data_IF_443013274728
#
_entry.id   IF_443013274728
#
_cell.length_a   1.000
_cell.length_b   1.000
_cell.length_c   1.000
_cell.angle_alpha   90.00
_cell.angle_beta   90.00
_cell.angle_gamma   90.00
#
_symmetry.space_group_name_H-M   'P 1'
#
loop_
_entity.id
_entity.type
_entity.pdbx_description
1 polymer ?
#
# COMPACT_ATOMS: atom_id res chain seq x y z
N UNK A 1 -16.67 -39.23 14.23
CA UNK A 1 -16.45 -38.22 12.76
C UNK A 1 -15.73 -36.95 13.28
N UNK A 2 -14.51 -37.17 13.54
CA UNK A 2 -13.27 -36.26 13.32
C UNK A 2 -13.17 -35.61 11.75
N UNK A 3 -12.95 -37.16 11.04
CA UNK A 3 -12.12 -37.15 9.74
C UNK A 3 -13.22 -35.61 8.68
N UNK A 4 -14.22 -35.66 9.06
CA UNK A 4 -15.16 -34.82 7.64
C UNK A 4 -14.62 -33.42 8.22
N UNK A 5 -14.32 -33.06 9.21
CA UNK A 5 -14.27 -32.25 9.82
C UNK A 5 -12.37 -31.47 9.36
N UNK A 6 -11.37 -32.08 9.05
CA UNK A 6 -10.44 -32.52 9.30
C UNK A 6 -10.27 -31.94 7.41
N UNK A 7 -11.12 -32.51 6.55
CA UNK A 7 -11.02 -32.20 5.02
C UNK A 7 -11.40 -30.74 4.49
N UNK A 8 -12.74 -30.75 5.16
CA UNK A 8 -13.34 -29.59 4.96
C UNK A 8 -12.59 -28.15 5.33
N UNK A 9 -11.69 -28.16 6.48
CA UNK A 9 -10.72 -27.42 6.79
C UNK A 9 -9.35 -27.66 5.66
N UNK A 10 -8.73 -28.30 5.90
CA UNK A 10 -8.04 -28.43 4.22
C UNK A 10 -8.11 -28.10 3.26
N UNK A 11 -9.69 -28.08 2.75
CA UNK A 11 -10.02 -28.05 1.61
C UNK A 11 -10.25 -26.30 1.71
N UNK A 12 -10.76 -25.54 2.60
CA UNK A 12 -10.73 -24.33 2.98
C UNK A 12 -9.78 -23.39 3.06
N UNK A 13 -8.76 -23.98 3.98
CA UNK A 13 -7.67 -23.28 4.19
C UNK A 13 -6.75 -22.99 2.70
N UNK A 14 -6.96 -24.52 1.95
CA UNK A 14 -5.86 -24.25 0.68
C UNK A 14 -6.90 -23.71 -0.70
N UNK A 15 -8.09 -23.51 -0.64
CA UNK A 15 -8.65 -22.22 -1.50
C UNK A 15 -8.41 -20.87 -0.81
N UNK A 16 -8.20 -20.78 0.71
CA UNK A 16 -7.82 -19.06 0.90
C UNK A 16 -6.48 -18.74 0.48
N UNK A 17 -5.53 -19.70 0.51
CA UNK A 17 -4.30 -19.40 0.29
C UNK A 17 -4.26 -19.00 -1.35
N UNK A 18 -5.17 -20.04 -2.19
CA UNK A 18 -5.01 -20.27 -3.66
C UNK A 18 -5.38 -18.68 -3.90
N UNK A 19 -6.89 -18.22 -3.48
CA UNK A 19 -7.17 -16.70 -3.62
C UNK A 19 -5.97 -15.30 -3.31
N UNK A 20 -5.40 -15.94 -1.74
CA UNK A 20 -4.20 -14.78 -1.41
C UNK A 20 -3.43 -14.83 -2.30
N UNK A 21 -2.83 -15.96 -3.09
CA UNK A 21 -1.52 -16.15 -4.45
C UNK A 21 -2.37 -15.43 -5.39
N UNK A 22 -3.42 -15.34 -5.76
CA UNK A 22 -3.79 -15.21 -6.92
C UNK A 22 -4.13 -13.55 -7.14
N UNK A 23 -4.32 -12.52 -5.57
CA UNK A 23 -4.79 -11.55 -5.23
C UNK A 23 -3.33 -10.53 -5.22
N UNK A 24 -2.70 -11.57 -4.36
CA UNK A 24 -0.87 -11.12 -4.80
C UNK A 24 -0.07 -11.19 -6.30
N UNK A 25 -0.08 -11.85 -6.75
CA UNK A 25 0.43 -12.14 -8.65
C UNK A 25 -0.35 -11.11 -9.16
N UNK A 26 -1.96 -11.22 -8.99
CA UNK A 26 -2.86 -9.88 -9.78
C UNK A 26 -1.97 -8.08 -9.36
N UNK A 27 -1.86 -8.07 -8.22
CA UNK A 27 -1.68 -7.08 -7.82
C UNK A 27 -0.41 -6.30 -7.93
N UNK A 28 0.73 -7.72 -7.92
CA UNK A 28 2.08 -7.24 -8.91
C UNK A 28 2.42 -6.69 -10.03
N UNK A 29 1.07 -7.59 -10.91
CA UNK A 29 1.04 -7.70 -12.35
C UNK A 29 0.51 -6.21 -12.80
N UNK A 30 -0.23 -5.49 -11.82
CA UNK A 30 -1.33 -4.46 -12.06
C UNK A 30 -0.62 -3.22 -11.85
N UNK A 31 0.29 -3.40 -10.49
CA UNK A 31 1.48 -2.43 -10.54
C UNK A 31 2.55 -2.81 -11.46
N UNK A 32 3.21 -3.18 -12.11
CA UNK A 32 4.24 -3.38 -13.46
C UNK A 32 3.49 -2.30 -14.62
N UNK A 33 2.55 -3.14 -14.36
CA UNK A 33 1.71 -1.95 -15.50
C UNK A 33 1.36 -0.81 -15.81
N UNK A 34 0.80 -0.54 -14.37
CA UNK A 34 0.76 0.53 -13.88
C UNK A 34 1.58 1.63 -13.94
N UNK A 35 3.42 1.34 -13.48
CA UNK A 35 4.49 1.79 -13.24
C UNK A 35 5.34 2.93 -14.83
N UNK A 36 4.77 0.93 -15.61
CA UNK A 36 5.14 1.00 -17.24
C UNK A 36 4.50 2.30 -17.50
N UNK A 37 2.86 2.62 -17.33
CA UNK A 37 2.47 3.32 -18.10
C UNK A 37 2.59 4.67 -17.33
N UNK A 38 3.07 4.96 -16.18
CA UNK A 38 3.33 6.05 -15.60
C UNK A 38 4.38 6.79 -16.11
N UNK A 39 6.09 5.66 -15.98
CA UNK A 39 6.83 6.45 -16.74
C UNK A 39 6.91 6.27 -17.89
N UNK A 40 6.05 5.84 -18.47
CA UNK A 40 6.35 6.45 -20.23
C UNK A 40 4.78 7.20 -20.81
N UNK A 41 4.07 7.95 -19.67
CA UNK A 41 3.70 9.29 -19.94
C UNK A 41 4.69 10.07 -19.60
N UNK A 42 5.49 10.29 -18.33
CA UNK A 42 6.16 10.87 -17.87
C UNK A 42 7.03 11.34 -19.01
N UNK A 43 7.78 10.18 -20.08
CA UNK A 43 8.67 10.31 -20.60
C UNK A 43 8.45 10.97 -21.71
N UNK A 44 7.02 12.04 -22.17
CA UNK A 44 6.08 12.81 -22.85
C UNK A 44 5.99 14.18 -22.58
N UNK A 45 6.41 14.18 -21.47
CA UNK A 45 6.02 15.48 -20.83
C UNK A 45 7.58 16.42 -20.76
N UNK A 46 7.97 18.01 -20.92
CA UNK A 46 9.19 18.32 -20.53
C UNK A 46 9.72 18.32 -19.41
N UNK A 47 10.51 17.51 -18.85
CA UNK A 47 11.04 17.97 -17.28
C UNK A 47 10.42 16.35 -16.85
N UNK A 48 10.52 15.39 -17.83
CA UNK A 48 9.86 13.98 -17.15
C UNK A 48 11.46 13.39 -16.92
N UNK A 49 11.51 12.66 -15.51
CA UNK A 49 12.63 12.10 -14.99
C UNK A 49 12.58 11.35 -14.29
N UNK A 50 11.29 10.28 -14.40
CA UNK A 50 10.84 8.74 -13.96
C UNK A 50 11.95 7.44 -14.53
N UNK A 51 12.35 7.99 -15.62
CA UNK A 51 12.95 6.81 -15.91
C UNK A 51 14.34 6.53 -16.10
N UNK A 52 14.74 7.96 -15.56
CA UNK A 52 15.95 7.68 -15.42
C UNK A 52 16.36 7.78 -13.36
N UNK A 53 15.35 8.36 -12.86
CA UNK A 53 15.47 8.30 -11.03
C UNK A 53 15.65 6.90 -10.60
N UNK A 54 16.65 6.63 -9.90
CA UNK A 54 16.85 5.51 -9.33
C UNK A 54 16.74 6.04 -7.83
N UNK A 55 16.87 7.34 -7.07
CA UNK A 55 16.67 7.35 -5.96
C UNK A 55 15.88 7.25 -5.23
N UNK A 56 15.25 6.14 -4.31
CA UNK A 56 14.12 5.61 -3.56
C UNK A 56 12.98 7.11 -3.11
N UNK A 57 13.86 8.11 -2.40
CA UNK A 57 13.03 9.02 -2.04
C UNK A 57 12.33 9.97 -3.27
N UNK A 58 13.08 10.28 -4.00
CA UNK A 58 12.79 11.18 -5.41
C UNK A 58 11.58 10.33 -5.97
N UNK A 59 12.17 8.92 -6.11
CA UNK A 59 10.86 8.21 -6.47
C UNK A 59 9.90 8.40 -5.81
N UNK A 60 9.48 8.10 -4.33
CA UNK A 60 8.50 8.39 -3.61
C UNK A 60 7.65 10.02 -3.68
N UNK A 61 8.46 10.70 -3.95
CA UNK A 61 7.96 12.18 -4.19
C UNK A 61 7.69 12.44 -5.12
N UNK A 62 8.23 11.75 -6.44
CA UNK A 62 7.27 12.10 -7.67
C UNK A 62 5.95 11.27 -7.62
N UNK A 63 5.93 9.62 -7.22
CA UNK A 63 4.46 9.01 -6.76
C UNK A 63 3.35 9.44 -6.14
N UNK A 64 3.85 10.55 -5.07
CA UNK A 64 3.13 11.39 -4.40
C UNK A 64 2.32 12.68 -4.99
N UNK A 65 3.22 13.21 -5.93
CA UNK A 65 3.10 13.96 -6.77
C UNK A 65 1.45 13.50 -7.82
N UNK A 66 1.53 12.28 -7.59
CA UNK A 66 1.03 11.55 -8.99
C UNK A 66 -0.43 11.00 -8.49
N UNK A 67 -0.42 10.97 -7.04
CA UNK A 67 -1.45 10.61 -6.86
C UNK A 67 -2.62 10.58 -6.81
N UNK A 68 -3.92 9.95 -7.40
CA UNK A 68 -5.22 9.97 -7.46
C UNK A 68 -6.13 8.71 -6.74
N UNK A 69 -6.94 8.50 -6.69
CA UNK A 69 -7.93 7.37 -6.21
C UNK A 69 -7.79 6.59 -7.83
N UNK A 70 -8.35 7.01 -9.15
CA UNK A 70 -8.09 6.54 -10.09
C UNK A 70 -6.87 5.38 -10.02
N UNK A 71 -5.60 6.18 -9.78
CA UNK A 71 -4.54 5.36 -10.04
C UNK A 71 -3.65 4.79 -9.06
N UNK A 72 -4.50 5.09 -7.31
CA UNK A 72 -4.48 4.08 -6.76
C UNK A 72 -4.85 2.56 -6.93
N UNK A 73 -6.59 2.98 -7.34
CA UNK A 73 -7.17 1.22 -7.87
C UNK A 73 -6.68 0.89 -8.80
N UNK A 74 -5.62 1.79 -9.44
CA UNK A 74 -4.75 0.40 -11.02
C UNK A 74 -4.34 -0.34 -10.38
N UNK A 75 -3.58 -0.17 -9.24
CA UNK A 75 -2.38 -1.05 -8.46
C UNK A 75 -3.03 -1.90 -7.19
N UNK A 76 -4.08 -1.09 -6.58
CA UNK A 76 -4.87 -1.38 -5.40
C UNK A 76 -6.52 -1.95 -5.74
N UNK A 77 -6.78 -2.82 -7.37
CA UNK A 77 -7.52 -2.68 -7.60
C UNK A 77 -8.99 -3.56 -6.71
N UNK A 78 -8.69 -4.31 -5.88
CA UNK A 78 -9.55 -4.76 -4.76
C UNK A 78 -9.97 -4.13 -4.18
N UNK A 79 -9.42 -2.76 -3.74
CA UNK A 79 -9.65 -1.80 -2.90
C UNK A 79 -11.51 -1.44 -2.82
N UNK A 80 -11.73 -0.83 -4.13
CA UNK A 80 -12.94 -0.08 -4.78
C UNK A 80 -13.96 -0.60 -4.09
N UNK A 81 -14.02 -1.73 -4.22
CA UNK A 81 -15.23 -2.52 -3.31
C UNK A 81 -15.55 -2.47 -2.15
N UNK A 82 -14.79 -1.97 -1.11
CA UNK A 82 -14.77 -1.85 0.26
C UNK A 82 -15.01 -0.73 1.03
N UNK A 83 -13.91 0.15 0.30
CA UNK A 83 -13.75 1.41 1.20
C UNK A 83 -13.55 2.37 -0.11
N UNK A 84 -14.31 3.71 -0.21
CA UNK A 84 -14.67 5.12 -0.22
C UNK A 84 -13.16 6.01 -0.14
N UNK A 85 -12.24 5.70 -0.87
CA UNK A 85 -10.93 6.67 -0.33
C UNK A 85 -11.40 8.36 -0.31
N UNK A 86 -12.43 8.91 -1.10
CA UNK A 86 -12.79 10.21 -1.54
C UNK A 86 -13.38 10.63 0.03
N UNK A 87 -14.28 10.05 0.73
CA UNK A 87 -14.93 9.92 1.93
C UNK A 87 -14.11 9.46 3.29
N UNK A 88 -13.44 9.03 3.00
CA UNK A 88 -12.59 8.74 4.08
C UNK A 88 -11.30 9.47 4.73
N UNK A 89 -11.34 9.64 6.25
CA UNK A 89 -10.80 10.70 6.74
C UNK A 89 -9.63 11.26 5.95
N UNK A 90 -8.99 12.55 6.24
CA UNK A 90 -7.60 12.88 5.92
C UNK A 90 -6.47 11.93 6.32
N UNK A 91 -6.77 11.50 7.78
CA UNK A 91 -5.69 10.29 7.84
C UNK A 91 -5.40 9.03 7.03
N UNK A 92 -6.87 8.38 6.89
CA UNK A 92 -6.73 7.38 5.59
C UNK A 92 -6.72 7.90 4.16
N UNK A 93 -6.78 8.89 3.68
CA UNK A 93 -7.03 9.04 2.50
C UNK A 93 -5.04 9.42 1.94
N UNK A 94 -3.99 10.03 3.36
CA UNK A 94 -3.04 10.31 3.39
C UNK A 94 -1.71 8.86 3.77
N UNK A 95 -2.62 7.93 4.59
CA UNK A 95 -2.27 6.35 4.31
C UNK A 95 -2.40 5.57 2.89
N UNK A 96 -3.54 6.29 2.23
CA UNK A 96 -3.78 5.65 1.00
C UNK A 96 -2.45 6.04 0.03
N UNK A 97 -1.97 7.29 0.04
CA UNK A 97 -0.99 7.98 -0.52
C UNK A 97 0.38 7.90 -0.54
N UNK A 98 0.27 7.22 0.40
CA UNK A 98 1.86 7.14 1.27
C UNK A 98 2.09 5.67 0.57
N UNK A 99 0.65 4.74 1.00
CA UNK A 99 1.34 3.11 0.58
C UNK A 99 1.31 2.99 -1.05
N UNK A 100 0.80 3.89 -1.86
CA UNK A 100 0.92 3.93 -3.17
C UNK A 100 2.28 4.58 -3.75
N UNK A 101 2.76 5.43 -3.01
CA UNK A 101 3.94 6.07 -3.64
C UNK A 101 4.93 5.02 -3.59
N UNK A 102 5.32 4.27 -2.28
CA UNK A 102 6.00 3.82 -1.39
C UNK A 102 6.05 2.51 -2.37
N UNK A 103 4.66 1.57 -2.81
CA UNK A 103 4.87 0.62 -3.85
C UNK A 103 5.02 0.63 -4.76
N UNK A 104 4.77 1.77 -5.59
CA UNK A 104 5.15 2.37 -6.95
C UNK A 104 6.27 2.48 -7.04
N UNK A 105 7.12 3.24 -6.48
CA UNK A 105 8.55 3.29 -6.10
C UNK A 105 9.41 2.45 -6.07
N UNK A 106 8.81 1.63 -5.09
CA UNK A 106 9.85 0.07 -4.83
C UNK A 106 9.97 -0.40 -6.17
N UNK A 107 8.21 -0.73 -6.60
CA UNK A 107 7.64 -1.49 -8.37
C UNK A 107 8.81 -1.37 -9.18
N UNK A 108 9.41 0.36 -9.29
CA UNK A 108 9.44 0.85 -9.86
C UNK A 108 11.32 0.66 -10.21
N UNK A 109 12.05 0.86 -8.66
CA UNK A 109 13.24 -0.29 -8.74
C UNK A 109 13.46 -1.55 -9.10
N UNK A 110 12.59 -1.96 -8.94
CA UNK A 110 12.14 -3.55 -9.22
C UNK A 110 12.14 -4.32 -10.55
N UNK A 111 11.84 -3.07 -11.30
CA UNK A 111 11.81 -3.32 -12.77
C UNK A 111 13.32 -3.11 -14.10
N UNK A 112 13.73 -1.87 -13.11
CA UNK A 112 15.09 -1.06 -13.25
C UNK A 112 16.04 -2.58 -13.30
N UNK A 113 16.00 -2.84 -11.80
CA UNK A 113 17.12 -4.21 -11.78
C UNK A 113 16.43 -5.46 -12.77
N UNK A 114 15.30 -5.53 -12.81
CA UNK A 114 15.01 -7.12 -13.61
C UNK A 114 15.53 -6.73 -14.79
N UNK A 115 15.56 -5.40 -15.59
CA UNK A 115 16.02 -4.98 -17.07
C UNK A 115 17.07 -4.90 -17.14
N UNK A 116 18.40 -5.22 -16.01
CA UNK A 116 20.22 -4.91 -16.01
C UNK A 116 20.01 -6.66 -16.15
N UNK A 117 21.01 -6.13 -17.55
CA UNK A 117 21.95 -7.91 -17.69
C UNK A 117 22.77 -7.76 -16.60
N UNK A 118 23.26 -8.80 -16.78
CA UNK A 118 23.94 -9.17 -15.59
C UNK A 118 23.97 -8.82 -13.74
N UNK A 119 22.25 -8.66 -13.53
CA UNK A 119 22.29 -8.64 -12.36
C UNK A 119 22.46 -9.41 -11.24
N UNK A 120 22.77 -9.42 -9.97
CA UNK A 120 23.18 -9.76 -9.06
C UNK A 120 21.41 -10.56 -8.44
N UNK A 121 21.88 -12.12 -8.37
CA UNK A 121 20.99 -13.00 -7.75
C UNK A 121 19.80 -12.48 -6.54
N UNK A 122 20.95 -11.96 -5.51
CA UNK A 122 19.96 -11.84 -4.10
C UNK A 122 20.09 -9.68 -3.85
N UNK A 123 19.65 -9.29 -4.46
CA UNK A 123 19.54 -7.91 -4.28
C UNK A 123 17.95 -7.28 -3.69
N UNK A 124 18.31 -6.24 -2.52
CA UNK A 124 17.46 -5.04 -2.16
C UNK A 124 16.09 -5.02 -2.78
N UNK A 125 16.56 -4.97 -4.25
CA UNK A 125 15.42 -4.61 -5.04
C UNK A 125 15.01 -6.05 -5.58
N UNK A 126 15.34 -7.05 -5.56
CA UNK A 126 14.22 -7.97 -6.12
C UNK A 126 13.16 -7.82 -5.68
N UNK A 127 11.86 -8.80 -6.86
CA UNK A 127 11.09 -8.96 -6.78
C UNK A 127 10.27 -9.75 -5.28
N UNK A 128 11.11 -10.56 -4.57
CA UNK A 128 10.51 -10.64 -3.64
C UNK A 128 11.11 -10.23 -2.12
N UNK A 129 11.83 -9.03 -2.20
CA UNK A 129 11.46 -7.85 -1.42
C UNK A 129 10.68 -7.20 -1.67
N UNK A 130 10.41 -6.85 -2.57
CA UNK A 130 8.92 -5.82 -3.29
C UNK A 130 7.90 -6.58 -2.15
N UNK A 131 7.53 -7.85 -2.82
CA UNK A 131 6.71 -8.75 -1.73
C UNK A 131 6.74 -8.49 -0.11
N UNK A 132 7.97 -8.87 0.39
CA UNK A 132 8.56 -8.31 1.07
C UNK A 132 8.12 -7.00 2.22
N UNK A 133 8.50 -6.16 1.56
CA UNK A 133 8.15 -4.64 1.44
C UNK A 133 6.67 -4.30 1.77
N UNK A 134 5.73 -4.63 0.68
CA UNK A 134 4.64 -4.82 0.59
C UNK A 134 3.88 -5.40 1.88
N UNK A 135 4.25 -6.15 2.49
CA UNK A 135 3.68 -6.73 4.27
C UNK A 135 4.15 -6.16 4.99
N UNK A 136 4.77 -5.53 5.01
CA UNK A 136 5.61 -4.92 5.94
C UNK A 136 5.66 -3.32 6.16
N UNK A 137 5.04 -2.29 5.08
CA UNK A 137 4.72 -1.11 5.40
C UNK A 137 3.66 -1.30 5.65
N UNK A 138 2.60 -1.65 5.49
CA UNK A 138 1.14 -1.36 5.78
C UNK A 138 1.47 -1.82 7.77
N UNK A 139 2.48 -2.02 8.42
CA UNK A 139 2.31 -2.29 9.74
C UNK A 139 3.42 -1.70 10.61
N UNK A 140 3.86 -0.19 9.73
CA UNK A 140 4.58 0.36 10.05
C UNK A 140 3.87 1.44 11.87
N UNK A 141 4.80 1.61 12.32
CA UNK A 141 4.23 2.52 13.66
C UNK A 141 3.96 3.12 13.67
N UNK A 142 3.84 4.52 12.35
CA UNK A 142 3.36 5.66 12.40
C UNK A 142 1.95 5.63 11.86
N UNK A 143 1.34 4.41 11.59
CA UNK A 143 -0.33 3.92 11.31
C UNK A 143 -0.82 3.51 11.91
N UNK A 144 0.28 3.45 13.57
CA UNK A 144 -0.64 2.36 14.92
C UNK A 144 -2.10 3.33 15.10
N UNK A 145 -2.35 4.40 14.59
CA UNK A 145 -3.51 5.22 15.24
C UNK A 145 -4.46 4.90 14.20
N UNK A 146 -4.01 4.42 12.90
CA UNK A 146 -5.23 4.04 12.45
C UNK A 146 -6.38 3.04 12.48
N UNK A 147 -7.43 3.69 12.51
CA UNK A 147 -8.62 3.06 13.37
C UNK A 147 -9.51 2.50 11.71
N UNK A 148 -10.59 1.83 11.86
CA UNK A 148 -11.28 1.29 10.79
C UNK A 148 -12.21 2.77 10.32
N UNK A 149 -12.58 3.26 11.09
CA UNK A 149 -13.65 4.48 10.95
C UNK A 149 -12.69 5.56 10.16
N UNK A 150 -11.57 5.27 9.89
CA UNK A 150 -10.57 6.14 8.94
C UNK A 150 -10.79 6.20 7.70
N UNK A 151 -11.62 5.27 7.48
CA UNK A 151 -11.81 4.39 5.78
C UNK A 151 -13.22 4.48 5.91
N UNK A 152 -13.92 5.16 4.63
CA UNK A 152 -15.23 4.97 4.93
C UNK A 152 -15.59 4.05 3.73
N UNK A 153 -16.38 2.92 4.62
CA UNK A 153 -16.54 1.34 4.08
C UNK A 153 -18.05 1.43 3.32
N UNK A 154 -17.77 0.59 2.28
CA UNK A 154 -18.58 1.02 1.61
C UNK A 154 -19.74 -0.71 1.17
N UNK A 155 -19.20 -1.38 2.09
CA UNK A 155 -20.01 -2.72 2.79
C UNK A 155 -20.39 -2.45 4.66
N UNK A 156 -21.69 -2.63 4.32
CA UNK A 156 -22.24 -2.18 6.02
C UNK A 156 -22.40 -3.80 6.07
N UNK A 157 -21.51 -4.57 6.39
CA UNK A 157 -21.31 -5.46 7.52
C UNK A 157 -21.01 -5.41 8.64
N UNK A 158 -21.83 -5.83 9.72
CA UNK A 158 -21.13 -6.34 11.31
C UNK A 158 -20.32 -7.28 10.87
N UNK A 159 -18.91 -7.01 10.50
CA UNK A 159 -17.94 -7.48 10.96
C UNK A 159 -17.97 -8.00 12.66
N UNK A 160 -18.14 -8.79 13.12
CA UNK A 160 -17.33 -9.26 14.69
C UNK A 160 -16.34 -9.03 15.00
N UNK A 161 -16.03 -7.93 15.65
CA UNK A 161 -14.42 -7.48 16.39
C UNK A 161 -14.18 -8.50 16.96
N UNK A 162 -13.38 -9.21 16.00
CA UNK A 162 -12.03 -10.49 16.47
C UNK A 162 -11.29 -9.61 16.81
N UNK A 163 -10.97 -9.29 17.88
CA UNK A 163 -9.74 -8.39 18.60
C UNK A 163 -8.22 -9.78 18.25
N UNK A 164 -8.19 -10.26 17.66
CA UNK A 164 -6.98 -10.91 17.24
C UNK A 164 -5.82 -10.08 17.03
N UNK A 165 -4.86 -10.03 18.08
CA UNK A 165 -3.62 -9.26 18.11
C UNK A 165 -3.00 -9.80 16.83
N UNK A 166 -2.76 -8.69 15.51
CA UNK A 166 -2.34 -8.89 14.48
C UNK A 166 -0.30 -8.47 15.26
N UNK A 167 0.34 -9.57 14.56
CA UNK A 167 1.72 -9.17 15.11
C UNK A 167 2.19 -7.41 13.92
N UNK A 168 2.25 -6.43 15.08
CA UNK A 168 2.14 -4.86 14.56
C UNK A 168 3.20 -4.57 14.12
N UNK A 169 4.47 -5.57 14.05
CA UNK A 169 5.82 -5.01 14.27
C UNK A 169 6.42 -5.39 13.00
N UNK A 170 6.43 -3.87 11.97
CA UNK A 170 7.40 -3.75 10.66
C UNK A 170 8.87 -3.91 11.30
N UNK A 171 9.55 -4.06 10.56
CA UNK A 171 11.08 -4.16 10.81
C UNK A 171 11.66 -3.15 9.82
N UNK A 172 10.94 -2.09 9.05
CA UNK A 172 11.16 -1.36 8.19
C UNK A 172 11.52 -0.13 9.02
N UNK A 173 12.94 0.36 8.73
CA UNK A 173 13.72 1.55 9.48
C UNK A 173 13.19 3.32 8.35
N UNK A 174 12.26 4.10 9.44
CA UNK A 174 11.95 5.49 8.56
C UNK A 174 13.16 6.34 8.37
N UNK A 175 13.47 6.48 7.04
CA UNK A 175 14.50 7.36 6.27
C UNK A 175 15.82 6.40 5.68
N UNK A 176 15.59 5.02 5.65
CA UNK A 176 16.12 4.43 4.79
C UNK A 176 15.58 3.27 4.15
N UNK A 177 13.89 2.88 4.59
CA UNK A 177 13.11 1.83 3.79
C UNK A 177 12.17 2.63 3.25
N UNK A 178 11.70 3.70 3.97
CA UNK A 178 10.95 4.68 3.89
C UNK A 178 10.83 6.14 4.35
N UNK A 179 9.95 6.75 3.37
CA UNK A 179 10.10 8.27 3.61
C UNK A 179 9.03 8.97 3.98
N UNK A 180 8.51 9.26 4.83
CA UNK A 180 6.54 10.12 4.96
C UNK A 180 7.31 11.36 5.24
N UNK A 181 5.91 11.76 4.26
CA UNK A 181 5.61 13.13 4.47
C UNK A 181 5.51 13.75 6.07
N UNK A 182 4.94 15.21 6.67
CA UNK A 182 3.77 15.16 7.09
C UNK A 182 2.53 14.73 7.20
N UNK A 183 2.37 14.17 8.40
CA UNK A 183 0.78 14.02 8.05
C UNK A 183 0.06 14.83 8.44
N UNK A 184 -1.31 15.19 7.81
CA UNK A 184 -2.43 15.96 7.84
C UNK A 184 -2.63 16.47 9.33
N UNK A 185 -2.62 17.36 9.83
CA UNK A 185 -3.06 18.11 10.95
C UNK A 185 -4.40 17.63 11.29
N UNK A 186 -4.66 16.90 12.62
CA UNK A 186 -5.90 16.46 13.14
C UNK A 186 -6.43 17.57 13.84
N UNK A 187 -7.30 17.84 13.18
CA UNK A 187 -8.06 19.24 13.66
C UNK A 187 -8.66 18.45 15.28
N UNK A 188 -7.99 18.63 16.13
CA UNK A 188 -8.54 18.46 17.54
C UNK A 188 -9.69 19.55 17.68
N UNK A 189 -11.21 19.71 17.60
CA UNK A 189 -11.73 20.31 18.23
C UNK A 189 -10.94 20.82 19.30
N UNK A 190 -10.59 21.91 19.48
CA UNK A 190 -10.69 22.84 20.66
C UNK A 190 -11.71 23.14 21.04
N UNK A 191 -12.01 22.32 22.42
CA UNK A 191 -12.82 22.89 23.51
C UNK A 191 -12.62 24.21 24.11
N UNK A 192 -12.76 25.33 23.50
CA UNK A 192 -12.44 26.62 23.79
C UNK A 192 -13.33 27.59 23.42
N UNK A 193 -14.95 27.34 23.74
CA UNK A 193 -15.97 28.10 23.45
C UNK A 193 -16.79 28.00 24.36
N UNK A 194 -16.59 27.70 25.92
CA UNK A 194 -17.76 27.11 26.72
C UNK A 194 -17.01 28.34 27.95
N UNK A 195 -17.17 29.46 27.38
CA UNK A 195 -17.54 30.55 28.80
C UNK A 195 -17.74 31.90 28.02
N UNK A 196 -18.77 32.37 28.75
CA UNK A 196 -18.84 34.00 28.68
C UNK A 196 -20.10 34.27 27.38
N UNK A 197 -21.28 34.66 27.67
CA UNK A 197 -21.66 35.45 28.75
C UNK A 197 -23.47 34.90 28.87
#
# INVERSE_FOLDING_TARGET
MPMLHTKIYVDSRSYVMEQVKQWRSMLLKKLVTHVTIVVEKDQKVPGGMLKSCSKFEDLVLSFRGRYTTTNFMEVFYFVHRYVDIPSSTALGQYYCCELYAHICAKGKLMMDWEAKKGRAVDDKISRSKLVEFMSQFPLIERFDELKKEDFHELFNKTILNDDKIRPKISTLQAGVDYFLGAPPQQYSPSMSGLLRD
#
